data_IF_499867771899
#
_entry.id   IF_499867771899
#
_cell.length_a   1.000
_cell.length_b   1.000
_cell.length_c   1.000
_cell.angle_alpha   90.00
_cell.angle_beta   90.00
_cell.angle_gamma   90.00
#
_symmetry.space_group_name_H-M   'P 1'
#
loop_
_entity.id
_entity.type
_entity.pdbx_description
1 polymer ?
#
# COMPACT_ATOMS: atom_id res chain seq x y z
N UNK A 1 0.32 18.05 -6.25
CA UNK A 1 1.48 17.30 -5.44
C UNK A 1 1.03 15.64 -4.98
N UNK A 2 1.62 14.75 -4.98
CA UNK A 2 1.27 13.94 -4.41
C UNK A 2 1.57 13.41 -3.38
N UNK A 3 0.71 12.18 -2.78
CA UNK A 3 1.29 11.55 -1.53
C UNK A 3 1.35 10.29 -1.93
N UNK A 4 3.03 9.61 -2.33
CA UNK A 4 2.48 8.39 -2.73
C UNK A 4 2.86 7.14 -1.50
N UNK A 5 2.56 5.99 -1.89
CA UNK A 5 2.70 4.79 -1.35
C UNK A 5 3.16 3.82 -1.53
N UNK A 6 3.62 2.66 -0.99
CA UNK A 6 3.87 1.24 -1.22
C UNK A 6 2.85 0.64 -0.56
N UNK A 7 2.18 -0.90 -1.23
CA UNK A 7 1.25 -1.60 -0.64
C UNK A 7 1.75 -2.84 -1.05
N UNK A 8 2.46 -3.67 0.16
CA UNK A 8 2.67 -4.94 0.01
C UNK A 8 1.78 -5.50 0.80
N UNK A 9 2.44 -7.36 0.96
CA UNK A 9 1.60 -8.34 1.47
C UNK A 9 2.87 -9.38 2.26
N UNK A 10 2.86 -9.96 3.19
CA UNK A 10 3.84 -10.86 3.95
C UNK A 10 3.48 -11.82 3.23
N UNK A 11 4.20 -12.89 2.60
CA UNK A 11 4.19 -14.20 2.05
C UNK A 11 4.40 -15.15 3.32
N UNK A 12 4.25 -16.61 3.33
CA UNK A 12 4.53 -18.10 3.77
C UNK A 12 5.83 -18.09 4.50
N UNK A 13 6.89 -17.33 3.53
CA UNK A 13 8.19 -17.45 3.91
C UNK A 13 9.08 -15.87 4.34
N UNK A 14 8.11 -15.39 4.58
CA UNK A 14 8.72 -13.71 4.61
C UNK A 14 8.85 -12.32 3.68
N UNK A 15 8.76 -13.55 2.89
CA UNK A 15 9.14 -12.43 1.33
C UNK A 15 7.91 -11.43 1.60
N UNK A 16 8.10 -10.25 1.33
CA UNK A 16 6.57 -9.24 0.49
C UNK A 16 6.51 -8.55 -0.93
N UNK A 17 5.40 -9.13 -1.38
CA UNK A 17 5.05 -8.63 -2.37
C UNK A 17 4.29 -7.38 -2.88
N UNK A 18 4.92 -6.50 -3.86
CA UNK A 18 4.10 -5.24 -3.46
C UNK A 18 4.30 -4.56 -4.62
N UNK A 19 2.79 -3.35 -4.55
CA UNK A 19 2.77 -2.42 -5.43
C UNK A 19 2.84 -1.57 -5.30
N UNK A 20 3.17 -0.30 -6.26
CA UNK A 20 3.39 0.94 -6.36
C UNK A 20 1.92 1.44 -5.76
N UNK A 21 1.74 2.85 -5.48
CA UNK A 21 0.53 3.56 -5.50
C UNK A 21 0.16 4.96 -5.17
N UNK A 22 -0.03 5.47 -6.19
CA UNK A 22 0.47 7.17 -6.37
C UNK A 22 -0.53 7.85 -5.60
N UNK A 23 -1.92 7.93 -5.55
CA UNK A 23 -2.23 9.26 -4.84
C UNK A 23 -2.93 8.89 -3.56
N UNK A 24 -2.92 9.77 -2.54
CA UNK A 24 -3.55 9.71 -1.23
C UNK A 24 -3.34 8.52 -0.51
N UNK A 25 -2.08 8.93 -0.32
CA UNK A 25 -1.19 7.21 0.01
C UNK A 25 -1.18 7.68 1.87
N UNK A 26 -1.71 8.70 2.30
CA UNK A 26 -1.61 8.81 3.70
C UNK A 26 -2.24 7.69 4.76
N UNK A 27 -2.54 8.13 5.79
CA UNK A 27 -3.23 6.73 6.81
C UNK A 27 -4.67 7.39 7.02
N UNK A 28 -4.43 8.31 7.43
CA UNK A 28 -6.35 9.02 7.02
C UNK A 28 -7.30 9.18 6.12
N UNK A 29 -6.51 8.59 3.99
CA UNK A 29 -7.30 8.05 3.56
C UNK A 29 -6.80 6.62 2.96
N UNK A 30 -6.15 6.61 2.69
CA UNK A 30 -5.22 5.03 1.84
C UNK A 30 -5.82 3.70 2.98
N UNK A 31 -4.89 4.11 4.28
CA UNK A 31 -5.07 3.19 5.73
C UNK A 31 -6.45 2.96 5.68
N UNK A 32 -7.50 3.51 5.83
CA UNK A 32 -8.96 3.42 6.19
C UNK A 32 -9.55 2.61 5.07
N UNK A 33 -9.34 2.98 3.70
CA UNK A 33 -9.62 2.27 2.27
C UNK A 33 -8.96 1.13 2.28
N UNK A 34 -7.84 0.51 2.47
CA UNK A 34 -7.18 -1.02 3.16
C UNK A 34 -8.02 -1.90 3.76
N UNK A 35 -8.80 -0.76 4.98
CA UNK A 35 -8.89 -1.86 6.31
C UNK A 35 -10.55 -1.92 6.05
N UNK A 36 -10.97 -1.15 4.89
CA UNK A 36 -12.63 -0.82 4.53
C UNK A 36 -12.88 -2.06 3.42
N UNK A 37 -12.22 -2.28 2.65
CA UNK A 37 -11.97 -2.62 0.94
C UNK A 37 -11.37 -4.05 1.11
N UNK A 38 -9.99 -3.65 1.27
CA UNK A 38 -9.23 -4.75 1.21
C UNK A 38 -8.40 -5.65 2.75
N UNK A 39 -9.89 -5.73 3.39
CA UNK A 39 -9.30 -6.51 4.67
C UNK A 39 -9.26 -7.28 4.92
N UNK A 40 -8.84 -8.54 3.76
CA UNK A 40 -8.55 -10.05 3.89
C UNK A 40 -7.51 -10.14 3.01
N UNK A 41 -6.59 -11.53 3.35
CA UNK A 41 -5.08 -12.07 3.09
C UNK A 41 -5.81 -11.76 0.76
N UNK A 42 -7.06 -12.09 0.95
CA UNK A 42 -7.51 -12.57 -0.73
C UNK A 42 -7.61 -11.27 -1.47
N UNK A 43 -8.36 -10.16 -0.57
CA UNK A 43 -8.67 -9.01 -1.07
C UNK A 43 -7.06 -7.74 -1.43
N UNK A 44 -6.67 -8.44 -0.71
CA UNK A 44 -5.04 -7.64 -0.74
C UNK A 44 -4.11 -8.33 -1.79
N UNK A 45 -4.58 -9.74 -1.43
CA UNK A 45 -3.48 -10.45 -2.98
C UNK A 45 -3.99 -9.31 -4.14
N UNK A 46 -5.58 -9.94 -4.66
CA UNK A 46 -6.02 -9.37 -5.40
C UNK A 46 -5.91 -7.72 -5.85
N UNK A 47 -5.45 -6.82 -4.81
CA UNK A 47 -5.47 -5.73 -5.16
C UNK A 47 -3.63 -5.35 -5.63
N UNK A 48 -3.04 -6.31 -5.33
CA UNK A 48 -1.39 -5.77 -4.93
C UNK A 48 -1.23 -6.67 -6.71
N UNK A 49 -2.23 -8.21 -6.85
CA UNK A 49 -1.67 -8.73 -8.21
C UNK A 49 -1.91 -7.97 -9.60
N UNK A 50 -2.83 -6.93 -9.46
CA UNK A 50 -3.01 -5.70 -10.82
C UNK A 50 -1.88 -4.83 -10.88
N UNK A 51 -0.98 -5.02 -9.98
CA UNK A 51 0.31 -4.37 -10.21
C UNK A 51 0.17 -2.70 -9.80
N UNK A 52 1.10 -1.67 -10.48
CA UNK A 52 1.33 -0.52 -10.34
C UNK A 52 -0.09 -0.11 -10.40
N UNK A 53 -0.66 1.13 -9.18
CA UNK A 53 -1.82 1.43 -9.75
C UNK A 53 -1.90 3.74 -9.22
N UNK A 54 -2.55 4.07 -9.97
CA UNK A 54 -2.81 5.18 -9.49
C UNK A 54 -3.53 5.82 -8.25
N UNK A 55 -4.57 4.89 -7.87
CA UNK A 55 -5.54 4.99 -6.80
C UNK A 55 -6.16 3.43 -6.56
N UNK A 56 -6.09 3.22 -5.01
CA UNK A 56 -7.00 1.28 -5.17
C UNK A 56 -8.59 1.87 -5.08
N UNK A 57 -8.76 2.91 -5.46
CA UNK A 57 -10.56 2.79 -4.70
C UNK A 57 -10.98 4.73 -5.65
N UNK A 58 -11.22 4.66 -6.85
CA UNK A 58 -12.03 6.02 -7.30
C UNK A 58 -13.53 5.87 -7.41
N UNK A 59 -13.81 6.93 -8.16
CA UNK A 59 -15.35 6.73 -8.47
C UNK A 59 -16.05 5.58 -9.22
N UNK A 60 -15.55 4.54 -9.69
CA UNK A 60 -15.93 3.31 -9.95
C UNK A 60 -15.52 2.22 -8.87
N UNK A 61 -15.07 2.74 -7.33
CA UNK A 61 -15.02 1.61 -6.57
C UNK A 61 -14.02 0.84 -7.23
N UNK A 62 -12.80 0.86 -7.63
CA UNK A 62 -12.39 -0.33 -8.23
C UNK A 62 -10.60 0.53 -8.12
N UNK A 63 -9.88 -0.34 -7.97
CA UNK A 63 -8.65 0.26 -8.65
C UNK A 63 -8.15 0.61 -10.12
N UNK A 64 -7.50 1.64 -10.12
CA UNK A 64 -6.95 2.17 -11.02
C UNK A 64 -5.74 2.02 -11.49
N UNK A 65 -5.67 0.52 -12.55
CA UNK A 65 -3.92 -0.03 -12.64
C UNK A 65 -3.40 0.44 -13.86
N UNK A 66 -2.33 1.03 -13.92
CA UNK A 66 -1.19 1.53 -14.94
C UNK A 66 -1.22 0.55 -16.55
N UNK A 67 -1.36 -1.21 -15.91
CA UNK A 67 -1.71 -2.14 -16.41
C UNK A 67 -2.90 -2.25 -17.33
N UNK A 68 -4.02 -1.12 -16.99
CA UNK A 68 -5.29 -0.88 -17.75
C UNK A 68 -5.14 0.11 -19.03
N UNK A 69 -3.83 0.54 -18.77
CA UNK A 69 -3.95 1.69 -19.98
C UNK A 69 -2.44 1.17 -20.80
N UNK A 70 -1.96 -0.28 -20.84
CA UNK A 70 -0.93 -0.61 -21.37
C UNK A 70 0.45 -0.22 -20.79
N UNK A 71 0.78 0.29 -19.80
CA UNK A 71 1.82 -0.39 -18.96
C UNK A 71 2.07 -1.12 -18.53
N UNK A 72 3.13 -1.77 -18.34
CA UNK A 72 4.32 -2.94 -17.62
C UNK A 72 4.63 -2.63 -16.26
N UNK A 73 3.90 -3.34 -15.25
CA UNK A 73 3.81 -2.56 -13.82
C UNK A 73 4.07 -3.28 -12.86
N UNK A 74 4.83 -4.25 -13.36
CA UNK A 74 4.20 -5.94 -12.22
C UNK A 74 4.31 -5.56 -10.90
N UNK A 75 3.56 -6.56 -9.95
CA UNK A 75 4.01 -5.79 -8.40
C UNK A 75 5.46 -6.53 -8.12
N UNK A 76 6.42 -5.97 -7.38
CA UNK A 76 7.30 -6.34 -6.82
C UNK A 76 7.95 -7.72 -5.59
N UNK A 77 8.80 -8.25 -5.94
CA UNK A 77 9.26 -9.46 -4.84
C UNK A 77 10.28 -8.90 -4.28
N UNK A 78 10.35 -8.29 -2.98
CA UNK A 78 11.10 -8.38 -1.95
C UNK A 78 11.82 -9.52 -1.46
N UNK A 79 12.56 -9.43 -0.77
CA UNK A 79 13.35 -11.24 -0.10
C UNK A 79 12.91 -10.50 1.35
N UNK A 80 12.20 -9.74 1.97
CA UNK A 80 12.28 -9.38 3.42
C UNK A 80 11.68 -7.64 3.60
N UNK A 81 11.47 -7.84 5.09
CA UNK A 81 10.82 -6.64 5.17
C UNK A 81 12.05 -5.29 5.13
N UNK A 82 13.24 -5.71 5.75
CA UNK A 82 14.29 -4.81 5.17
C UNK A 82 14.15 -4.34 3.82
N UNK A 83 14.33 -5.23 2.77
CA UNK A 83 14.31 -4.70 1.43
C UNK A 83 13.07 -4.05 0.87
N UNK A 84 11.69 -4.15 1.25
CA UNK A 84 10.91 -3.51 0.92
C UNK A 84 10.84 -2.19 1.55
N UNK A 85 11.56 -1.99 2.56
CA UNK A 85 11.35 -0.17 3.28
C UNK A 85 12.70 0.44 2.93
N UNK A 86 13.87 -0.20 2.18
CA UNK A 86 14.77 0.41 1.62
C UNK A 86 14.94 1.38 0.75
N UNK A 87 13.54 1.45 0.09
CA UNK A 87 13.47 2.50 -1.20
C UNK A 87 11.90 2.49 -1.06
N UNK A 88 11.64 3.19 -0.18
CA UNK A 88 10.23 3.29 -0.39
C UNK A 88 9.16 4.43 -0.83
N UNK A 89 8.22 4.77 -1.21
CA UNK A 89 7.49 6.50 -0.77
C UNK A 89 7.16 6.89 0.30
N UNK A 90 6.93 7.97 -0.09
CA UNK A 90 6.31 8.26 1.53
C UNK A 90 5.76 7.41 2.53
N UNK A 91 4.77 6.44 2.38
CA UNK A 91 4.26 5.58 3.28
C UNK A 91 4.60 4.34 2.48
N UNK A 92 4.65 3.37 3.41
CA UNK A 92 4.37 1.90 3.36
C UNK A 92 3.22 0.82 3.91
N UNK A 93 2.58 -0.19 2.96
CA UNK A 93 1.39 -0.38 4.00
C UNK A 93 1.66 -2.18 4.00
N UNK A 94 1.63 -2.52 4.76
CA UNK A 94 2.03 -4.29 4.83
C UNK A 94 1.07 -4.85 5.48
N UNK A 95 0.22 -5.59 4.79
CA UNK A 95 -0.89 -6.80 5.04
C UNK A 95 -0.46 -8.10 6.04
N UNK A 96 -0.22 -8.22 7.11
CA UNK A 96 0.12 -9.15 7.42
C UNK A 96 -0.67 -9.60 9.07
N UNK A 97 -0.47 -10.91 9.67
CA UNK A 97 -1.02 -11.21 10.49
C UNK A 97 -2.61 -10.20 10.85
N UNK A 98 -3.27 -10.63 9.78
CA UNK A 98 -4.51 -10.08 9.23
C UNK A 98 -5.11 -8.88 9.11
N UNK A 99 -4.12 -8.12 9.28
CA UNK A 99 -4.23 -6.28 9.73
C UNK A 99 -3.42 -6.08 9.00
N UNK A 100 -3.65 -4.45 8.69
CA UNK A 100 -2.55 -3.52 8.10
C UNK A 100 -1.85 -3.16 8.80
N UNK A 101 -0.38 -2.92 8.93
CA UNK A 101 0.28 -1.87 9.29
C UNK A 101 0.76 -1.03 8.26
N UNK A 102 1.13 0.39 8.67
CA UNK A 102 1.13 1.51 8.03
C UNK A 102 2.58 2.02 8.43
N UNK A 103 3.55 2.39 8.05
CA UNK A 103 4.92 2.67 7.99
C UNK A 103 5.65 3.79 7.35
N UNK A 104 5.51 5.01 8.25
CA UNK A 104 5.68 6.49 7.55
C UNK A 104 7.41 6.32 7.25
N UNK A 105 7.87 6.51 6.26
CA UNK A 105 9.17 6.45 5.84
C UNK A 105 9.68 7.39 5.84
N UNK A 106 9.02 8.98 6.26
CA UNK A 106 10.21 9.79 6.56
C UNK A 106 10.69 10.33 5.55
N UNK A 107 10.49 10.04 4.04
CA UNK A 107 10.78 10.10 3.02
C UNK A 107 12.01 11.97 2.72
N UNK A 108 11.36 12.88 3.80
CA UNK A 108 12.08 14.17 3.56
C UNK A 108 13.13 14.09 4.60
N UNK A 109 13.34 13.44 5.65
CA UNK A 109 14.32 13.37 7.05
C UNK A 109 14.93 11.91 7.19
N UNK A 110 16.04 11.95 5.79
CA UNK A 110 17.30 10.99 6.29
C UNK A 110 17.78 10.87 7.88
N UNK A 111 17.36 11.42 8.76
CA UNK A 111 17.90 11.19 10.21
C UNK A 111 17.11 10.08 10.78
N UNK A 112 15.77 10.00 10.22
CA UNK A 112 14.87 9.25 11.16
C UNK A 112 14.59 7.89 10.02
N UNK A 113 14.32 6.14 10.98
CA UNK A 113 14.07 5.48 10.41
C UNK A 113 12.97 5.39 9.82
N UNK A 114 12.10 4.15 9.11
CA UNK A 114 10.85 4.10 9.14
C UNK A 114 9.81 3.98 10.44
N UNK A 115 8.53 4.25 11.23
CA UNK A 115 8.20 4.42 11.90
C UNK A 115 6.53 3.68 11.66
N UNK A 116 6.54 2.75 12.94
CA UNK A 116 5.19 2.17 12.67
C UNK A 116 4.40 3.54 12.76
N UNK A 117 2.97 3.55 12.21
CA UNK A 117 1.47 4.68 12.64
C UNK A 117 0.54 4.42 12.67
N UNK A 118 -0.44 4.96 13.34
CA UNK A 118 -1.84 4.37 13.56
C UNK A 118 -2.90 4.85 12.36
N UNK A 119 -3.35 3.49 11.83
CA UNK A 119 -4.60 4.09 10.55
C UNK A 119 -5.29 4.65 11.39
N UNK A 120 -5.92 5.33 11.27
CA UNK A 120 -7.01 6.06 12.49
C UNK A 120 -8.38 5.72 11.96
N UNK A 121 -8.86 4.81 13.22
CA UNK A 121 -10.29 4.16 13.01
C UNK A 121 -11.29 5.64 12.62
N UNK A 122 -11.94 5.61 11.35
CA UNK A 122 -13.37 6.11 11.58
C UNK A 122 -14.11 5.28 10.69
N UNK A 123 -15.65 5.85 10.97
CA UNK A 123 -16.75 5.88 9.47
C UNK A 123 -16.39 5.89 8.36
N UNK A 124 -17.02 4.64 7.89
CA UNK A 124 -16.72 4.48 6.42
C UNK A 124 -16.82 5.94 5.41
N UNK A 125 -16.04 6.14 4.54
CA UNK A 125 -15.89 7.32 3.84
C UNK A 125 -17.43 7.37 2.63
N UNK A 126 -17.93 8.32 3.48
CA UNK A 126 -19.71 8.08 2.67
C UNK A 126 -19.35 8.28 1.42
N UNK A 127 -19.66 7.85 0.47
CA UNK A 127 -19.69 8.31 -1.07
C UNK A 127 -20.35 8.94 -1.44
#
# INVERSE_FOLDING_TARGET
MATRSRIGIELSDGSILSAYHHWDGYPEWLGRILNTHYNSKELATELIDGGDMSTCWGEDKAPEYYSARGEDCPPVLDASLEEYLSDGEEYAYLFRNDEWVCYDMHQFDDSKLPEVVEIPAGGALAV
#
